data_IF_976435861589
#
_entry.id   IF_976435861589
#
_cell.length_a   1.000
_cell.length_b   1.000
_cell.length_c   1.000
_cell.angle_alpha   90.00
_cell.angle_beta   90.00
_cell.angle_gamma   90.00
#
_symmetry.space_group_name_H-M   'P 1'
#
loop_
_entity.id
_entity.type
_entity.pdbx_description
1 polymer ?
#
# COMPACT_ATOMS: atom_id res chain seq x y z
N UNK A 1 9.58 -16.75 16.61
CA UNK A 1 8.18 -15.59 17.01
C UNK A 1 7.87 -14.65 15.70
N UNK A 2 6.96 -14.88 14.84
CA UNK A 2 6.74 -14.02 13.67
C UNK A 2 6.72 -12.33 14.28
N UNK A 3 7.95 -11.43 13.60
CA UNK A 3 7.69 -10.01 14.08
C UNK A 3 6.67 -10.00 13.10
N UNK A 4 5.18 -9.45 13.37
CA UNK A 4 3.98 -8.97 12.83
C UNK A 4 4.16 -7.59 12.62
N UNK A 5 4.08 -6.56 11.94
CA UNK A 5 3.70 -5.08 11.52
C UNK A 5 2.67 -4.94 11.68
N UNK A 6 2.13 -4.89 13.07
CA UNK A 6 0.38 -4.07 12.90
C UNK A 6 -0.30 -4.91 12.34
N UNK A 7 -0.22 -6.18 12.15
CA UNK A 7 -1.06 -7.32 11.78
C UNK A 7 -0.32 -7.46 9.88
N UNK A 8 0.64 -6.82 10.09
CA UNK A 8 1.11 -7.15 7.98
C UNK A 8 2.41 -8.24 8.51
N UNK A 9 3.11 -8.88 7.69
CA UNK A 9 3.70 -9.90 7.53
C UNK A 9 5.28 -9.44 7.32
N UNK A 10 5.12 -8.22 7.15
CA UNK A 10 6.72 -7.33 7.06
C UNK A 10 6.40 -6.24 6.92
N UNK A 11 7.86 -4.75 7.24
CA UNK A 11 7.43 -3.72 7.55
C UNK A 11 7.09 -2.90 6.21
N UNK A 12 7.62 -3.33 4.73
CA UNK A 12 7.15 -2.69 3.59
C UNK A 12 6.01 -2.91 3.22
N UNK A 13 5.59 -3.48 3.71
CA UNK A 13 3.68 -4.05 3.59
C UNK A 13 2.72 -2.97 4.58
N UNK A 14 3.31 -3.29 5.82
CA UNK A 14 3.14 -1.97 6.76
C UNK A 14 3.09 -0.63 6.16
N UNK A 15 4.24 -0.56 6.17
CA UNK A 15 4.65 1.07 5.65
C UNK A 15 4.13 1.54 4.40
N UNK A 16 4.01 1.15 3.19
CA UNK A 16 3.05 1.26 2.05
C UNK A 16 1.54 1.67 2.28
N UNK A 17 0.92 0.71 3.10
CA UNK A 17 -0.55 0.42 3.90
C UNK A 17 -0.81 1.82 4.56
N UNK A 18 -0.08 2.13 5.40
CA UNK A 18 0.43 3.62 6.21
C UNK A 18 0.35 4.80 5.38
N UNK A 19 1.35 4.66 4.39
CA UNK A 19 1.30 6.15 3.62
C UNK A 19 0.01 5.76 2.97
N UNK A 20 -0.86 4.93 2.84
CA UNK A 20 -1.84 4.95 1.58
C UNK A 20 -2.89 5.91 2.21
N UNK A 21 -2.98 5.17 3.73
CA UNK A 21 -4.58 5.88 4.14
C UNK A 21 -4.10 7.02 5.49
N UNK A 22 -3.26 7.21 5.48
CA UNK A 22 -2.90 8.35 6.54
C UNK A 22 -2.52 9.84 6.13
N UNK A 23 -3.18 9.69 4.80
CA UNK A 23 -3.69 10.86 4.12
C UNK A 23 -4.86 11.02 3.78
N UNK A 24 -5.90 12.24 3.39
CA UNK A 24 -7.20 11.96 3.05
C UNK A 24 -7.38 12.08 1.22
N UNK A 25 -6.35 12.59 0.53
CA UNK A 25 -6.44 12.41 -0.39
C UNK A 25 -5.70 11.11 -1.26
N UNK A 26 -5.32 10.71 -0.52
CA UNK A 26 -4.28 9.16 -0.75
C UNK A 26 -5.20 7.92 -0.38
N UNK A 27 -5.88 8.27 0.61
CA UNK A 27 -7.43 7.43 1.38
C UNK A 27 -8.19 7.36 0.20
N UNK A 28 -8.82 8.35 -0.19
CA UNK A 28 -9.80 8.85 -1.41
C UNK A 28 -9.53 8.10 -2.71
N UNK A 29 -8.22 8.82 -2.85
CA UNK A 29 -8.22 7.64 -4.59
C UNK A 29 -7.73 6.23 -4.41
N UNK A 30 -6.98 5.82 -3.23
CA UNK A 30 -6.54 3.99 -3.28
C UNK A 30 -8.02 3.62 -2.87
N UNK A 31 -9.17 3.89 -2.03
CA UNK A 31 -9.91 3.28 -1.60
C UNK A 31 -11.03 2.99 -3.12
N UNK A 32 -10.26 3.64 -4.21
CA UNK A 32 -11.62 3.13 -5.38
C UNK A 32 -10.89 2.00 -6.60
N UNK A 33 -10.23 0.75 -6.29
CA UNK A 33 -9.52 -0.24 -6.55
C UNK A 33 -9.87 -1.02 -6.00
N UNK A 34 -9.51 -2.27 -6.33
CA UNK A 34 -9.70 -3.57 -5.69
C UNK A 34 -8.87 -4.45 -6.30
N UNK A 35 -7.64 -3.82 -6.87
CA UNK A 35 -6.07 -4.37 -6.59
C UNK A 35 -5.24 -3.55 -7.05
N UNK A 36 -3.88 -4.31 -5.93
CA UNK A 36 -2.76 -2.98 -5.83
C UNK A 36 -2.33 -3.12 -7.12
N UNK A 37 -2.34 -3.89 -8.01
CA UNK A 37 -1.44 -3.04 -9.27
C UNK A 37 -2.63 -1.88 -10.02
N UNK A 38 -3.62 -2.22 -10.58
CA UNK A 38 -4.18 -1.07 -10.28
C UNK A 38 -3.90 -0.06 -9.46
N UNK A 39 -4.02 -0.01 -8.44
CA UNK A 39 -3.74 1.07 -7.68
C UNK A 39 -2.48 1.76 -7.80
N UNK A 40 -1.32 1.11 -7.73
CA UNK A 40 0.11 1.16 -7.89
C UNK A 40 0.12 2.43 -9.56
N UNK A 41 -0.35 1.44 -10.48
CA UNK A 41 -0.69 2.31 -11.89
C UNK A 41 -1.51 3.73 -11.44
N UNK A 42 -2.29 3.08 -10.96
CA UNK A 42 -2.75 5.20 -10.75
C UNK A 42 -2.09 6.01 -10.14
N UNK A 43 -1.01 5.50 -8.78
CA UNK A 43 -0.08 6.57 -8.59
C UNK A 43 0.90 6.92 -8.52
N UNK A 44 1.41 5.87 -9.78
CA UNK A 44 2.56 5.75 -11.05
C UNK A 44 2.71 7.23 -11.69
N UNK A 45 0.84 7.23 -11.80
CA UNK A 45 0.42 7.83 -12.84
C UNK A 45 0.50 9.51 -12.59
N UNK A 46 0.37 9.88 -11.30
CA UNK A 46 0.39 10.80 -10.21
C UNK A 46 1.59 11.50 -9.95
N UNK A 47 2.82 10.51 -10.52
CA UNK A 47 4.20 10.57 -10.45
C UNK A 47 4.66 9.69 -9.13
N UNK A 48 3.64 9.04 -7.74
CA UNK A 48 3.95 8.69 -6.44
C UNK A 48 4.60 7.05 -7.27
N UNK A 49 5.73 6.53 -6.59
CA UNK A 49 6.27 5.93 -6.60
C UNK A 49 7.18 5.00 -5.46
N UNK A 50 7.13 5.49 -4.94
CA UNK A 50 7.62 5.06 -3.33
C UNK A 50 7.06 5.64 -2.15
N UNK A 51 7.01 5.04 -0.72
CA UNK A 51 6.33 6.16 0.62
C UNK A 51 7.57 7.09 1.13
N UNK A 52 7.59 8.44 2.05
CA UNK A 52 8.40 9.04 2.26
C UNK A 52 9.75 8.21 2.56
N UNK A 53 9.43 7.17 3.67
CA UNK A 53 10.82 6.27 3.54
C UNK A 53 11.12 5.34 2.75
N UNK A 54 11.10 5.53 1.31
CA UNK A 54 11.95 5.27 0.29
C UNK A 54 11.93 3.46 0.05
N UNK A 55 10.22 3.13 0.43
CA UNK A 55 9.50 2.22 0.16
C UNK A 55 9.63 1.92 -1.28
N UNK A 56 9.87 1.56 -2.33
CA UNK A 56 9.07 1.31 -3.58
C UNK A 56 7.63 0.34 -3.55
N UNK A 57 6.84 1.21 -4.53
CA UNK A 57 5.74 0.15 -4.59
C UNK A 57 6.29 -0.73 -5.37
N UNK A 58 7.22 -0.99 -5.70
CA UNK A 58 7.79 -2.43 -6.68
C UNK A 58 8.71 -3.27 -5.89
N UNK A 59 8.66 -2.77 -4.91
CA UNK A 59 9.61 -3.71 -3.42
C UNK A 59 9.07 -5.08 -3.73
N UNK A 60 9.97 -5.59 -4.00
CA UNK A 60 10.22 -7.43 -3.87
C UNK A 60 9.58 -8.33 -3.05
N UNK A 61 9.45 -7.30 -1.70
CA UNK A 61 9.19 -7.69 -0.25
C UNK A 61 7.65 -7.47 0.18
N UNK A 62 7.22 -6.44 -1.00
CA UNK A 62 5.91 -6.52 -1.09
C UNK A 62 4.93 -7.55 -0.85
N UNK A 63 4.03 -7.66 -0.06
CA UNK A 63 3.42 -8.88 0.08
C UNK A 63 1.42 -8.59 -0.10
N UNK A 64 1.43 -8.60 -1.34
CA UNK A 64 0.37 -7.76 -2.64
C UNK A 64 -0.52 -8.57 -2.12
N UNK A 65 -0.87 -9.67 -1.46
CA UNK A 65 -2.31 -10.01 -0.92
C UNK A 65 -2.56 -9.27 0.26
N UNK A 66 -1.76 -9.14 1.00
CA UNK A 66 -1.97 -8.13 2.30
C UNK A 66 -2.66 -6.27 1.56
N UNK A 67 -1.90 -6.15 0.43
CA UNK A 67 -2.17 -4.50 0.32
C UNK A 67 -3.47 -5.13 -0.66
N UNK A 68 -3.94 -5.96 -1.36
CA UNK A 68 -5.17 -6.18 -1.72
C UNK A 68 -6.35 -6.15 -0.36
N UNK A 69 -6.17 -6.61 0.19
CA UNK A 69 -6.76 -6.80 1.56
C UNK A 69 -6.93 -5.53 2.45
N UNK A 70 -6.18 -4.84 2.29
CA UNK A 70 -6.07 -3.62 2.73
C UNK A 70 -6.92 -2.83 1.77
N UNK A 71 -7.04 -2.72 0.64
CA UNK A 71 -7.69 -2.19 -0.45
C UNK A 71 -9.29 -2.41 -0.18
N UNK A 72 -9.64 -3.74 -0.25
CA UNK A 72 -10.98 -4.23 -0.03
C UNK A 72 -12.04 -3.84 1.44
N UNK A 73 -10.69 -3.93 2.46
CA UNK A 73 -11.30 -3.02 3.82
C UNK A 73 -11.36 -1.96 3.88
N UNK A 74 -11.21 -0.65 2.74
CA UNK A 74 -11.42 0.58 2.82
C UNK A 74 -12.60 1.23 1.62
N UNK A 75 -13.27 -0.29 1.01
CA UNK A 75 -14.40 0.29 -0.22
C UNK A 75 -15.78 -0.09 0.88
#
# INVERSE_FOLDING_TARGET
METTYNGYANYATWNVSMFLTNDEGLYNLVKRFDSWERCKNALESFGLTETCDNISFDDPDLDINELDEMLAELS
#
